data_IF_301440935027
#
_entry.id   IF_301440935027
#
_cell.length_a   1.000
_cell.length_b   1.000
_cell.length_c   1.000
_cell.angle_alpha   90.00
_cell.angle_beta   90.00
_cell.angle_gamma   90.00
#
_symmetry.space_group_name_H-M   'P 1'
#
loop_
_entity.id
_entity.type
_entity.pdbx_description
1 polymer ?
#
# COMPACT_ATOMS: atom_id res chain seq x y z
N UNK A 1 -16.84 10.67 -3.07
CA UNK A 1 -15.59 10.83 -3.33
C UNK A 1 -15.01 9.16 -3.38
N UNK A 2 -14.19 9.17 -3.83
CA UNK A 2 -13.29 7.76 -4.38
C UNK A 2 -11.72 7.84 -3.37
N UNK A 3 -11.49 7.17 -3.44
CA UNK A 3 -10.41 7.07 -2.29
C UNK A 3 -9.47 5.32 -2.94
N UNK A 4 -8.43 5.98 -3.29
CA UNK A 4 -7.26 5.13 -3.31
C UNK A 4 -6.41 4.55 -1.87
N UNK A 5 -6.50 3.35 -1.19
CA UNK A 5 -5.81 3.00 -0.11
C UNK A 5 -4.56 2.33 -0.56
N UNK A 6 -2.95 2.66 -0.26
CA UNK A 6 -1.94 2.29 -1.17
C UNK A 6 -0.94 2.10 0.16
N UNK A 7 0.45 1.21 -0.43
CA UNK A 7 1.38 1.07 0.51
C UNK A 7 2.07 0.11 0.02
N UNK A 8 3.16 -0.12 1.04
CA UNK A 8 3.55 -1.58 0.54
C UNK A 8 2.88 -2.74 1.27
N UNK A 9 3.43 -3.58 0.77
CA UNK A 9 2.64 -5.42 0.96
C UNK A 9 2.79 -5.34 2.98
N UNK A 10 1.62 -5.58 3.47
CA UNK A 10 1.33 -5.65 4.77
C UNK A 10 1.23 -4.18 5.66
N UNK A 11 1.41 -3.01 4.94
CA UNK A 11 1.32 -1.94 5.93
C UNK A 11 0.09 -1.99 6.53
N UNK A 12 -0.87 -3.02 6.20
CA UNK A 12 -2.58 -2.54 6.91
C UNK A 12 -3.58 -1.59 6.16
N UNK A 13 -3.40 -1.95 4.93
CA UNK A 13 -3.85 -1.36 4.12
C UNK A 13 -5.36 -2.03 4.20
N UNK A 14 -5.46 -3.28 3.77
CA UNK A 14 -6.95 -3.73 3.79
C UNK A 14 -7.96 -3.46 5.28
N UNK A 15 -7.17 -3.43 6.36
CA UNK A 15 -7.75 -2.77 7.81
C UNK A 15 -8.20 -1.61 7.55
N UNK A 16 -7.38 -0.69 6.99
CA UNK A 16 -8.30 0.53 6.45
C UNK A 16 -9.23 0.73 5.93
N UNK A 17 -9.37 -0.07 4.67
CA UNK A 17 -10.10 -0.44 3.74
C UNK A 17 -11.64 -1.02 4.37
N UNK A 18 -11.47 -1.66 5.51
CA UNK A 18 -12.60 -2.52 6.27
C UNK A 18 -13.33 -0.99 6.70
N UNK A 19 -12.20 -0.25 8.07
CA UNK A 19 -12.70 0.51 8.53
C UNK A 19 -13.29 1.76 7.53
N UNK A 20 -13.27 2.33 6.05
CA UNK A 20 -13.85 2.77 4.98
C UNK A 20 -14.89 1.85 4.85
N UNK A 21 -15.19 0.65 5.01
CA UNK A 21 -16.39 0.02 4.65
C UNK A 21 -17.41 0.10 5.61
N UNK A 22 -17.10 0.07 6.73
CA UNK A 22 -18.01 0.62 8.07
C UNK A 22 -18.50 2.24 8.07
N UNK A 23 -17.71 2.88 6.91
CA UNK A 23 -18.08 4.32 6.71
C UNK A 23 -19.07 4.38 5.39
N UNK A 24 -19.51 3.25 5.45
CA UNK A 24 -20.44 3.25 4.14
C UNK A 24 -19.58 3.37 2.65
N UNK A 25 -18.55 3.35 2.83
CA UNK A 25 -17.83 2.78 1.18
C UNK A 25 -18.22 1.31 0.29
N UNK A 26 -18.22 1.66 -0.59
CA UNK A 26 -18.24 0.02 -1.34
C UNK A 26 -16.83 0.03 -1.51
N UNK A 27 -16.18 -1.10 -0.82
CA UNK A 27 -14.73 -1.34 -1.17
C UNK A 27 -14.69 -2.76 -2.55
N UNK A 28 -13.15 -2.09 -2.98
CA UNK A 28 -13.09 -2.70 -4.01
C UNK A 28 -10.97 -3.18 -4.09
N UNK A 29 -10.79 -4.37 -4.00
CA UNK A 29 -9.60 -5.11 -3.82
C UNK A 29 -8.89 -5.41 -5.55
N UNK A 30 -8.40 -4.56 -6.04
CA UNK A 30 -7.85 -4.35 -7.26
C UNK A 30 -6.88 -5.90 -7.26
N UNK A 31 -6.35 -6.27 -6.41
CA UNK A 31 -5.26 -7.84 -6.68
C UNK A 31 -6.85 -8.87 -6.94
N UNK A 32 -7.73 -8.73 -6.24
CA UNK A 32 -8.44 -9.87 -6.33
C UNK A 32 -8.82 -9.59 -8.36
N UNK A 33 -9.24 -8.87 -8.38
CA UNK A 33 -9.46 -8.45 -9.84
C UNK A 33 -8.61 -8.64 -11.02
N UNK A 34 -7.45 -8.46 -10.44
CA UNK A 34 -6.01 -8.66 -11.74
C UNK A 34 -6.04 -10.33 -11.88
N UNK A 35 -5.76 -10.98 -10.88
CA UNK A 35 -5.71 -12.17 -10.31
C UNK A 35 -7.20 -12.80 -11.63
N UNK A 36 -7.96 -12.53 -11.27
CA UNK A 36 -9.21 -13.00 -12.25
C UNK A 36 -9.42 -12.61 -13.70
N UNK A 37 -8.08 -11.85 -13.96
CA UNK A 37 -8.53 -11.01 -15.42
C UNK A 37 -7.65 -11.48 -16.78
N UNK A 38 -6.79 -12.13 -15.75
CA UNK A 38 -5.68 -12.82 -17.32
C UNK A 38 -4.31 -11.82 -17.43
N UNK A 39 -4.22 -10.77 -16.99
CA UNK A 39 -3.40 -9.79 -17.10
C UNK A 39 -2.21 -9.66 -16.36
N UNK A 40 -2.19 -10.93 -15.17
CA UNK A 40 -1.43 -11.33 -13.95
C UNK A 40 -0.86 -12.80 -14.35
N UNK A 41 0.73 -12.93 -14.25
CA UNK A 41 1.29 -14.08 -13.77
C UNK A 41 1.82 -14.39 -12.27
N UNK A 42 1.78 -15.59 -12.03
CA UNK A 42 2.07 -16.26 -10.20
C UNK A 42 3.62 -16.62 -10.43
N UNK A 43 4.50 -15.50 -10.10
CA UNK A 43 5.95 -15.47 -9.91
C UNK A 43 6.44 -16.33 -8.64
N UNK A 44 6.86 -17.74 -8.63
CA UNK A 44 7.04 -18.01 -7.48
C UNK A 44 8.41 -17.71 -6.67
N UNK A 45 9.18 -16.68 -7.35
CA UNK A 45 10.14 -16.52 -6.41
C UNK A 45 10.28 -15.13 -5.84
N UNK A 46 9.07 -14.54 -6.28
CA UNK A 46 8.47 -13.52 -5.68
C UNK A 46 7.36 -13.57 -4.51
N UNK A 47 6.75 -14.80 -4.92
CA UNK A 47 5.58 -15.02 -4.22
C UNK A 47 4.44 -14.47 -4.20
N UNK A 48 4.53 -13.60 -5.41
CA UNK A 48 3.37 -12.46 -5.90
C UNK A 48 2.84 -12.76 -7.09
N UNK A 49 2.11 -12.16 -7.67
CA UNK A 49 1.26 -11.37 -9.27
C UNK A 49 2.19 -11.00 -10.07
N UNK A 50 3.11 -11.35 -10.65
CA UNK A 50 3.30 -9.50 -11.71
C UNK A 50 2.62 -9.58 -13.11
N UNK A 51 2.38 -8.41 -13.33
CA UNK A 51 1.32 -7.79 -14.22
C UNK A 51 2.26 -8.01 -15.88
N UNK A 52 1.71 -8.60 -16.14
CA UNK A 52 2.47 -9.21 -17.83
C UNK A 52 1.53 -8.33 -18.81
N UNK A 53 0.49 -8.04 -18.72
CA UNK A 53 -0.14 -7.01 -19.58
C UNK A 53 -0.37 -5.58 -19.01
N UNK A 54 0.45 -4.50 -19.03
CA UNK A 54 -0.18 -3.07 -18.32
C UNK A 54 -1.49 -2.94 -18.98
N UNK A 55 -1.68 -2.62 -20.04
CA UNK A 55 -3.11 -1.79 -20.81
C UNK A 55 -4.12 -2.50 -20.30
N UNK A 56 -3.99 -4.23 -20.28
CA UNK A 56 -5.06 -5.17 -19.37
C UNK A 56 -5.31 -4.95 -18.42
N UNK A 57 -4.35 -4.53 -17.05
CA UNK A 57 -4.45 -4.47 -15.60
C UNK A 57 -5.12 -2.83 -15.86
N UNK A 58 -4.53 -1.68 -16.27
CA UNK A 58 -4.94 -0.65 -15.80
C UNK A 58 -6.55 -0.74 -16.43
N UNK A 59 -7.19 -1.10 -18.29
CA UNK A 59 -8.28 -1.38 -18.42
C UNK A 59 -9.33 -2.15 -17.24
N UNK A 60 -8.85 -2.69 -16.74
CA UNK A 60 -9.45 -3.57 -15.70
C UNK A 60 -9.63 -3.12 -14.36
N UNK A 61 -8.40 -2.21 -13.64
CA UNK A 61 -8.79 -1.62 -12.54
C UNK A 61 -9.76 -0.07 -12.83
N UNK A 62 -9.30 0.83 -13.83
CA UNK A 62 -10.04 1.92 -13.93
C UNK A 62 -11.67 1.84 -14.04
N UNK A 63 -11.88 0.26 -14.59
CA UNK A 63 -13.08 0.20 -15.17
C UNK A 63 -13.84 0.12 -14.18
N UNK A 64 -13.26 -0.73 -13.13
CA UNK A 64 -13.77 -1.10 -11.37
C UNK A 64 -14.24 -0.17 -10.82
N UNK A 65 -12.83 1.01 -11.06
CA UNK A 65 -13.32 2.36 -10.39
C UNK A 65 -14.57 3.14 -11.06
N UNK A 66 -14.78 3.44 -12.14
CA UNK A 66 -15.63 4.15 -12.93
C UNK A 66 -17.29 3.31 -12.70
N UNK A 67 -17.52 2.04 -11.95
CA UNK A 67 -18.63 1.08 -11.79
C UNK A 67 -19.01 1.30 -10.64
N UNK A 68 -17.97 1.84 -10.11
CA UNK A 68 -18.25 2.01 -8.59
C UNK A 68 -19.11 3.10 -8.15
N UNK A 69 -19.55 3.19 -6.83
CA UNK A 69 -20.23 3.97 -6.29
C UNK A 69 -20.05 5.17 -6.02
N UNK A 70 -20.70 6.49 -5.95
CA UNK A 70 -20.07 7.83 -5.94
C UNK A 70 -18.91 7.78 -4.23
N UNK A 71 -19.11 7.17 -3.21
CA UNK A 71 -18.52 6.37 -2.22
C UNK A 71 -17.55 5.13 -2.23
N UNK A 72 -16.53 5.13 -3.02
CA UNK A 72 -15.66 3.86 -3.20
C UNK A 72 -14.18 4.13 -2.75
N UNK A 73 -14.35 2.99 -2.02
CA UNK A 73 -12.05 2.78 -1.63
C UNK A 73 -11.88 1.74 -2.58
N UNK A 74 -10.78 1.89 -2.93
CA UNK A 74 -9.95 1.03 -3.70
C UNK A 74 -8.68 0.49 -2.70
N UNK A 75 -8.07 -0.87 -2.67
CA UNK A 75 -7.14 -0.74 -2.35
C UNK A 75 -6.27 -1.85 -4.01
N UNK A 76 -4.93 -0.73 -3.77
CA UNK A 76 -4.29 -1.71 -4.49
C UNK A 76 -2.43 -1.16 -4.52
N UNK A 77 -1.70 -1.73 -4.70
CA UNK A 77 -0.11 -1.70 -4.31
C UNK A 77 0.44 -1.55 -5.56
N UNK A 78 -0.63 -1.56 -6.79
CA UNK A 78 0.09 -0.94 -8.31
C UNK A 78 -0.51 -0.04 -8.64
N UNK A 79 -0.54 1.10 -7.65
CA UNK A 79 -1.18 2.20 -7.76
C UNK A 79 -0.63 2.84 -9.29
N UNK A 80 0.05 2.74 -9.90
CA UNK A 80 0.48 3.18 -11.28
C UNK A 80 -0.10 2.85 -12.75
N UNK A 81 -1.14 1.78 -11.96
CA UNK A 81 -1.95 1.52 -12.93
C UNK A 81 -3.16 2.23 -12.93
N UNK A 82 -3.55 3.52 -11.75
CA UNK A 82 -5.16 4.29 -11.87
C UNK A 82 -4.20 5.46 -12.29
N UNK A 83 -6.01 5.77 -13.02
CA UNK A 83 -5.80 7.24 -13.36
C UNK A 83 -6.06 7.70 -12.42
N UNK A 84 -5.19 9.18 -12.29
CA UNK A 84 -5.46 9.78 -11.22
C UNK A 84 -6.32 11.02 -11.15
N UNK A 85 -6.73 11.01 -12.34
CA UNK A 85 -8.28 11.67 -12.74
C UNK A 85 -9.52 11.32 -11.93
N UNK A 86 -9.51 9.50 -11.79
CA UNK A 86 -10.93 8.91 -11.41
C UNK A 86 -10.73 8.97 -9.54
N UNK A 87 -9.08 9.40 -9.12
CA UNK A 87 -9.39 9.47 -7.33
C UNK A 87 -9.70 11.09 -7.19
N UNK A 88 -10.51 11.14 -5.87
CA UNK A 88 -10.35 12.19 -5.19
C UNK A 88 -8.97 11.99 -4.30
N UNK A 89 -8.91 11.34 -3.14
CA UNK A 89 -8.62 10.77 -2.24
C UNK A 89 -7.20 10.19 -2.06
N UNK A 90 -6.00 10.00 -2.29
CA UNK A 90 -5.30 8.85 -1.93
C UNK A 90 -4.37 8.40 -0.14
N UNK A 91 -4.69 7.75 0.63
CA UNK A 91 -4.36 7.35 1.89
C UNK A 91 -3.05 6.42 1.59
N UNK A 92 -1.48 6.63 1.78
CA UNK A 92 -0.70 5.80 1.85
C UNK A 92 -0.75 5.32 3.20
N UNK A 93 -0.54 4.03 3.62
CA UNK A 93 -0.70 3.67 4.60
C UNK A 93 0.79 3.47 4.75
N UNK A 94 1.27 3.92 6.12
CA UNK A 94 3.11 3.80 6.59
C UNK A 94 2.79 2.54 7.78
N UNK A 95 4.09 1.73 7.94
CA UNK A 95 3.80 1.14 8.96
C UNK A 95 5.56 0.97 9.54
N UNK A 96 5.41 1.13 10.72
CA UNK A 96 6.91 0.88 11.54
C UNK A 96 7.87 -0.61 10.76
N UNK A 97 8.71 -0.24 10.56
CA UNK A 97 9.69 -1.08 9.30
C UNK A 97 9.45 -2.17 10.76
N UNK A 98 9.88 -2.04 11.39
CA UNK A 98 10.27 -3.19 12.86
C UNK A 98 8.87 -4.15 12.77
N UNK A 99 8.34 -3.53 12.96
CA UNK A 99 6.92 -4.29 12.47
C UNK A 99 6.52 -4.97 11.58
N UNK A 100 7.02 -4.45 10.03
CA UNK A 100 6.86 -4.70 9.08
C UNK A 100 7.61 -6.44 8.71
N UNK A 101 8.80 -6.23 9.03
CA UNK A 101 9.86 -7.17 9.37
C UNK A 101 9.37 -8.54 10.02
N UNK A 102 8.79 -8.19 11.27
CA UNK A 102 8.85 -9.38 11.84
C UNK A 102 7.90 -10.46 11.27
N UNK A 103 6.80 -9.22 10.39
CA UNK A 103 5.61 -10.08 9.80
C UNK A 103 5.95 -10.68 8.94
N UNK A 104 6.69 -10.38 8.00
CA UNK A 104 7.52 -10.48 6.98
C UNK A 104 8.22 -12.06 7.45
N UNK A 105 8.56 -11.85 8.17
CA UNK A 105 9.71 -13.18 8.60
C UNK A 105 8.92 -14.48 9.13
N UNK A 106 7.57 -13.98 9.82
CA UNK A 106 6.16 -15.02 10.36
C UNK A 106 5.57 -15.31 8.85
N UNK A 107 5.54 -14.88 8.68
CA UNK A 107 5.05 -15.45 6.71
C UNK A 107 6.15 -16.30 6.00
N UNK A 108 6.83 -15.91 6.33
CA UNK A 108 8.14 -16.48 6.02
C UNK A 108 8.27 -16.08 4.30
N UNK A 109 8.47 -15.10 4.31
CA UNK A 109 8.44 -14.23 2.56
C UNK A 109 9.85 -14.29 2.12
N UNK A 110 10.26 -14.63 0.99
CA UNK A 110 11.38 -14.63 0.44
C UNK A 110 12.28 -13.20 0.42
N UNK A 111 13.30 -13.29 0.92
CA UNK A 111 13.93 -12.43 1.10
C UNK A 111 14.07 -11.38 0.18
N UNK A 112 14.36 -11.35 -0.89
CA UNK A 112 14.12 -10.27 -2.05
C UNK A 112 12.79 -9.48 -1.94
N UNK A 113 11.51 -10.30 -1.71
CA UNK A 113 10.20 -9.66 -1.36
C UNK A 113 10.36 -8.87 -0.24
N UNK A 114 10.60 -9.64 0.79
CA UNK A 114 11.23 -8.22 2.42
C UNK A 114 12.04 -7.54 1.89
N UNK A 115 13.09 -7.73 1.36
CA UNK A 115 14.42 -6.50 1.06
C UNK A 115 13.30 -5.25 -0.10
N UNK A 116 12.53 -5.68 -0.93
CA UNK A 116 12.58 -4.55 -1.73
C UNK A 116 11.03 -3.72 -0.74
N UNK A 117 10.38 -4.41 -0.47
CA UNK A 117 9.06 -3.42 0.58
C UNK A 117 9.94 -2.67 1.84
N UNK A 118 10.89 -3.51 2.41
CA UNK A 118 11.43 -2.68 3.82
C UNK A 118 12.31 -1.78 2.94
N UNK A 119 12.88 -1.51 1.74
CA UNK A 119 13.72 -0.61 1.12
C UNK A 119 12.49 0.52 1.15
N UNK A 120 11.73 0.19 0.16
CA UNK A 120 10.69 1.01 -0.54
C UNK A 120 9.75 2.13 0.89
N UNK A 121 9.45 1.13 1.90
CA UNK A 121 9.31 1.95 3.51
C UNK A 121 10.13 2.45 4.12
N UNK A 122 11.26 2.04 3.88
CA UNK A 122 11.77 2.85 4.87
C UNK A 122 12.27 4.18 4.71
N UNK A 123 12.89 4.46 3.08
CA UNK A 123 13.62 5.61 2.22
C UNK A 123 12.39 6.34 1.41
N UNK A 124 10.55 5.90 1.78
CA UNK A 124 9.48 6.66 1.38
C UNK A 124 9.73 6.64 0.12
N UNK A 125 10.78 6.00 -1.02
CA UNK A 125 10.46 6.56 -2.26
C UNK A 125 9.35 5.62 -3.41
N UNK A 126 8.19 5.09 -2.48
CA UNK A 126 6.75 4.79 -3.43
C UNK A 126 5.99 5.68 -2.69
N UNK A 127 6.06 6.54 -1.55
CA UNK A 127 5.26 7.62 -1.17
C UNK A 127 5.87 8.89 -2.10
N UNK A 128 6.71 9.18 -2.72
CA UNK A 128 7.54 10.12 -3.40
C UNK A 128 6.79 10.35 -4.57
N UNK A 129 6.75 8.66 -5.31
CA UNK A 129 6.07 8.52 -6.62
C UNK A 129 4.84 9.10 -6.62
N UNK A 130 3.72 8.22 -5.49
CA UNK A 130 2.67 8.41 -5.32
C UNK A 130 2.06 9.74 -5.31
N UNK A 131 3.04 11.21 -4.53
CA UNK A 131 3.12 12.02 -4.37
C UNK A 131 3.20 12.64 -5.74
N UNK A 132 4.50 12.35 -7.13
CA UNK A 132 4.44 12.42 -7.79
C UNK A 132 3.30 12.41 -9.17
N UNK A 133 2.27 11.31 -8.93
CA UNK A 133 1.01 10.98 -9.57
C UNK A 133 -0.07 11.46 -9.05
N UNK A 134 -0.45 11.87 -7.97
CA UNK A 134 -1.34 12.08 -7.39
C UNK A 134 -1.66 13.49 -6.61
N UNK A 135 -0.34 14.04 -6.59
CA UNK A 135 0.32 15.53 -6.23
C UNK A 135 -0.74 15.77 -4.89
N UNK A 136 -1.85 17.10 -4.68
CA UNK A 136 -2.06 17.42 -3.08
C UNK A 136 -3.47 16.26 -2.69
N UNK A 137 -3.64 15.57 -3.72
CA UNK A 137 -4.55 14.49 -3.59
C UNK A 137 -4.32 13.22 -1.97
N UNK A 138 -2.80 13.47 -1.99
CA UNK A 138 -2.32 12.33 -1.35
C UNK A 138 -2.28 12.75 0.53
N UNK A 139 -2.29 11.43 1.04
CA UNK A 139 -1.85 11.76 2.43
C UNK A 139 -1.60 10.63 2.71
N UNK A 140 -0.91 10.61 4.25
CA UNK A 140 -0.38 9.47 4.78
C UNK A 140 -0.99 9.21 6.20
N UNK A 141 -0.59 8.27 6.48
CA UNK A 141 -1.65 7.47 7.63
C UNK A 141 -0.31 6.68 8.51
N UNK A 142 -0.30 6.52 9.41
CA UNK A 142 0.40 5.51 10.27
C UNK A 142 0.11 4.50 10.94
N UNK A 143 -0.37 3.21 10.46
CA UNK A 143 -0.88 2.25 11.10
C UNK A 143 -0.72 2.18 12.30
N UNK A 144 -2.21 1.41 13.19
CA UNK A 144 -1.72 1.30 14.52
C UNK A 144 -2.51 -0.04 14.47
N UNK A 145 -2.31 -0.71 15.04
CA UNK A 145 -3.00 -2.30 15.68
C UNK A 145 -4.31 -1.78 16.64
N UNK A 146 -4.01 -0.52 17.10
CA UNK A 146 -5.62 0.23 17.92
C UNK A 146 -6.58 0.35 16.85
N UNK A 147 -7.69 -0.42 16.78
CA UNK A 147 -8.85 -0.13 15.51
C UNK A 147 -9.76 1.04 15.88
N UNK A 148 -9.89 1.20 17.32
CA UNK A 148 -10.52 2.65 17.74
C UNK A 148 -9.58 3.69 17.50
N UNK A 149 -8.53 3.87 17.19
CA UNK A 149 -7.31 5.49 16.72
C UNK A 149 -7.44 5.08 15.28
N UNK A 150 -6.91 3.88 15.02
CA UNK A 150 -6.77 3.87 13.07
C UNK A 150 -8.43 4.52 12.29
N UNK A 151 -9.64 3.74 13.20
CA UNK A 151 -10.70 4.73 13.07
C UNK A 151 -11.04 6.15 12.83
N UNK A 152 -9.93 6.83 13.98
CA UNK A 152 -10.47 8.24 14.03
C UNK A 152 -9.40 9.31 13.54
N UNK A 153 -8.23 8.63 13.23
CA UNK A 153 -7.27 8.80 12.09
C UNK A 153 -7.78 8.77 10.99
N UNK A 154 -8.56 7.50 10.24
CA UNK A 154 -9.24 7.31 8.78
C UNK A 154 -10.16 8.82 8.59
N UNK A 155 -10.82 9.10 9.72
CA UNK A 155 -12.53 10.02 9.68
C UNK A 155 -11.64 11.29 9.50
N UNK A 156 -10.54 11.59 10.13
CA UNK A 156 -9.99 12.52 9.97
C UNK A 156 -9.45 12.72 8.56
N UNK A 157 -8.84 12.27 7.71
CA UNK A 157 -8.03 12.27 6.47
C UNK A 157 -9.53 12.09 5.84
N UNK A 158 -10.71 11.28 5.61
CA UNK A 158 -11.41 11.62 5.05
C UNK A 158 -12.21 12.99 4.82
N UNK A 159 -12.14 13.40 6.35
CA UNK A 159 -12.88 15.10 6.76
C UNK A 159 -11.85 16.27 5.67
N UNK A 160 -10.60 15.91 5.49
CA UNK A 160 -9.86 16.91 4.72
C UNK A 160 -8.80 17.31 5.91
N UNK A 161 -8.62 15.83 6.87
CA UNK A 161 -7.54 16.44 8.21
C UNK A 161 -6.33 16.40 7.23
N UNK A 162 -5.03 16.75 8.59
CA UNK A 162 -4.10 16.82 8.12
C UNK A 162 -3.53 15.29 8.16
N UNK A 163 -2.36 14.76 7.06
CA UNK A 163 -1.44 13.66 7.10
C UNK A 163 -0.68 13.15 8.28
N UNK A 164 -0.14 12.34 8.50
CA UNK A 164 0.93 11.85 9.06
C UNK A 164 2.19 11.45 8.67
N UNK A 165 2.88 12.48 8.48
CA UNK A 165 4.10 12.22 7.27
C UNK A 165 5.53 11.43 8.75
N UNK A 166 5.50 10.67 8.24
CA UNK A 166 6.73 10.33 8.47
C UNK A 166 7.93 9.89 7.40
N UNK A 167 9.42 10.41 8.68
CA UNK A 167 10.42 9.91 8.12
C UNK A 167 11.25 8.40 9.24
N UNK A 168 11.02 7.02 8.54
CA UNK A 168 11.38 5.93 8.96
C UNK A 168 13.15 6.02 10.03
N UNK A 169 13.76 7.05 8.76
CA UNK A 169 15.33 7.06 9.14
C UNK A 169 16.02 8.20 9.75
N UNK A 170 14.89 8.86 10.52
CA UNK A 170 15.05 9.77 11.51
C UNK A 170 14.00 9.19 12.82
N UNK A 171 13.11 8.50 12.91
CA UNK A 171 12.72 7.88 13.99
C UNK A 171 12.57 6.70 14.09
N UNK A 172 12.90 5.80 13.63
CA UNK A 172 13.57 4.37 13.90
C UNK A 172 15.14 4.61 14.76
N UNK A 173 14.91 2.90 15.15
CA UNK A 173 16.56 2.56 15.61
C UNK A 173 17.24 2.28 14.38
N UNK A 174 18.14 3.34 13.92
CA UNK A 174 18.98 3.27 13.18
C UNK A 174 19.68 2.49 12.74
N UNK A 175 20.33 2.09 13.61
CA UNK A 175 21.51 0.26 14.10
C UNK A 175 20.53 -0.78 13.86
N UNK A 176 19.72 -0.92 14.31
CA UNK A 176 18.46 -2.46 13.75
C UNK A 176 18.25 -2.45 12.59
N UNK A 177 18.16 -0.69 12.27
CA UNK A 177 17.12 -1.03 10.64
C UNK A 177 18.11 -1.32 10.18
N UNK A 178 19.51 -0.52 10.08
CA UNK A 178 20.69 -0.88 9.27
C UNK A 178 20.97 -2.49 9.59
N UNK A 179 21.09 -3.16 10.42
CA UNK A 179 20.89 -4.90 10.68
C UNK A 179 20.10 -5.49 9.53
N UNK A 180 18.90 -5.19 9.61
CA UNK A 180 18.04 -5.65 9.68
C UNK A 180 18.33 -5.74 7.48
N UNK A 181 18.17 -4.48 7.17
CA UNK A 181 18.76 -4.21 5.66
C UNK A 181 20.00 -4.87 5.53
N UNK A 182 21.40 -5.11 6.32
CA UNK A 182 22.23 -6.06 5.78
C UNK A 182 22.26 -7.24 5.34
N UNK A 183 21.15 -7.85 6.63
CA UNK A 183 20.70 -9.52 6.79
C UNK A 183 19.71 -9.45 5.63
N UNK A 184 18.83 -8.80 5.10
CA UNK A 184 18.01 -9.39 4.10
C UNK A 184 18.87 -9.30 2.49
N UNK A 185 20.21 -8.09 2.16
CA UNK A 185 21.05 -8.32 1.13
C UNK A 185 21.78 -9.17 1.32
N UNK A 186 22.52 -9.86 2.71
CA UNK A 186 23.09 -11.06 2.38
C UNK A 186 22.28 -12.56 1.86
N UNK A 187 21.17 -12.29 2.36
CA UNK A 187 20.09 -13.45 2.07
C UNK A 187 19.89 -13.73 0.74
N UNK A 188 19.41 -12.43 -0.21
CA UNK A 188 19.79 -12.57 -1.31
C UNK A 188 20.60 -13.17 -2.69
N UNK A 189 21.37 -12.73 -1.68
CA UNK A 189 22.88 -13.11 -2.31
C UNK A 189 23.39 -14.62 -2.33
N UNK A 190 23.24 -15.38 -1.38
CA UNK A 190 22.96 -16.74 -1.30
C UNK A 190 22.12 -17.22 -1.72
#
# INVERSE_FOLDING_TARGET
>A
MRILVTGVAKAGKSTVLRVLSEMNYTTVNASDLLINSGCVKWNNEYQSYDITDVDCAASVVNSAILKCSLSCAIESVAYQLIDPSHIDLVIVVRRNPMELFEEYNRLRWPCVKMFNNMVSEVTGSHVSEIYSLFNNKVRQLIFTQDISELRDKVRRLVGGGLDEAVDWLLSSDEEKLHSILMYLERCIGN
#
